data_IF_346317172808
#
_entry.id   IF_346317172808
#
_cell.length_a   1.000
_cell.length_b   1.000
_cell.length_c   1.000
_cell.angle_alpha   90.00
_cell.angle_beta   90.00
_cell.angle_gamma   90.00
#
_symmetry.space_group_name_H-M   'P 1'
#
loop_
_entity.id
_entity.type
_entity.pdbx_description
1 polymer ?
#
# COMPACT_ATOMS: atom_id res chain seq x y z
N UNK A 1 10.35 14.58 -19.34
CA UNK A 1 11.25 15.83 -18.48
C UNK A 1 11.22 17.00 -18.84
N UNK A 2 11.27 17.24 -20.14
CA UNK A 2 11.14 18.67 -20.77
C UNK A 2 9.87 19.32 -20.06
N UNK A 3 8.69 18.66 -19.68
CA UNK A 3 7.51 19.54 -19.35
C UNK A 3 7.61 19.97 -17.93
N UNK A 4 8.13 18.70 -17.07
CA UNK A 4 8.73 19.18 -15.60
C UNK A 4 9.02 20.22 -15.37
N UNK A 5 10.13 20.28 -16.34
CA UNK A 5 11.26 22.21 -16.37
C UNK A 5 10.06 23.35 -16.51
N UNK A 6 9.33 22.97 -17.89
CA UNK A 6 8.34 23.98 -18.22
C UNK A 6 7.30 24.37 -17.20
N UNK A 7 6.98 23.64 -16.56
CA UNK A 7 5.72 23.29 -15.59
C UNK A 7 6.17 23.93 -14.40
N UNK A 8 6.95 23.71 -13.91
CA UNK A 8 7.42 24.01 -12.44
C UNK A 8 6.89 22.75 -11.45
N UNK A 9 7.04 21.64 -12.10
CA UNK A 9 6.54 20.82 -11.59
C UNK A 9 7.48 19.91 -10.30
N UNK A 10 6.81 19.52 -9.64
CA UNK A 10 7.67 18.62 -7.88
C UNK A 10 7.70 17.48 -8.40
N UNK A 11 8.57 16.47 -8.43
CA UNK A 11 8.80 15.04 -8.10
C UNK A 11 9.17 14.63 -6.39
N UNK A 12 8.38 14.32 -6.21
CA UNK A 12 8.36 14.08 -4.44
C UNK A 12 8.67 12.45 -4.19
N UNK A 13 9.90 11.93 -3.56
CA UNK A 13 10.10 10.53 -3.52
C UNK A 13 9.71 10.00 -2.41
N UNK A 14 9.16 8.59 -2.55
CA UNK A 14 8.31 8.45 -1.19
C UNK A 14 9.19 7.14 -0.66
N UNK A 15 9.90 7.03 0.79
CA UNK A 15 10.62 5.74 1.08
C UNK A 15 9.39 5.29 2.82
N UNK A 16 8.79 4.73 1.70
CA UNK A 16 8.14 3.80 3.53
C UNK A 16 9.20 3.16 4.85
N UNK A 17 10.15 2.47 3.99
CA UNK A 17 11.25 1.72 4.73
C UNK A 17 12.19 2.45 5.80
N UNK A 18 12.18 3.75 5.17
CA UNK A 18 13.32 4.97 6.33
C UNK A 18 12.41 5.43 7.34
N UNK A 19 10.93 5.76 7.67
CA UNK A 19 9.97 6.28 8.25
C UNK A 19 10.30 5.45 9.59
N UNK A 20 10.88 6.19 10.72
CA UNK A 20 10.50 5.51 11.83
C UNK A 20 9.08 5.68 12.25
N UNK A 21 8.96 4.72 13.66
CA UNK A 21 7.62 4.13 14.21
C UNK A 21 6.95 5.30 14.56
N UNK A 22 7.34 6.72 15.06
CA UNK A 22 6.55 7.54 15.26
C UNK A 22 5.60 8.21 14.13
N UNK A 23 6.52 8.52 13.21
CA UNK A 23 6.52 8.97 11.73
C UNK A 23 5.55 7.60 10.91
N UNK A 24 5.46 6.55 11.16
CA UNK A 24 4.64 5.48 11.13
C UNK A 24 3.41 5.64 11.81
N UNK A 25 3.70 5.85 12.79
CA UNK A 25 2.54 5.65 13.45
C UNK A 25 1.45 6.94 13.49
N UNK A 26 1.75 7.95 13.49
CA UNK A 26 1.33 9.28 12.58
C UNK A 26 0.48 9.16 11.39
N UNK A 27 1.35 8.76 10.41
CA UNK A 27 0.57 8.41 9.63
C UNK A 27 -0.15 7.51 9.42
N UNK A 28 -0.43 6.17 10.25
CA UNK A 28 -1.64 5.42 10.22
C UNK A 28 -2.86 5.93 10.82
N UNK A 29 -2.33 7.04 11.32
CA UNK A 29 -3.47 7.78 12.65
C UNK A 29 -4.33 8.53 11.82
N UNK A 30 -3.79 8.99 10.60
CA UNK A 30 -4.15 10.37 9.91
C UNK A 30 -5.19 8.95 8.45
N UNK A 31 -4.64 8.16 8.34
CA UNK A 31 -5.54 7.38 7.10
C UNK A 31 -6.52 7.20 7.69
N UNK A 32 -6.37 6.44 8.97
CA UNK A 32 -8.18 5.55 10.04
C UNK A 32 -8.83 7.01 9.80
N UNK A 33 -8.10 8.29 10.19
CA UNK A 33 -9.61 9.65 10.55
C UNK A 33 -10.18 9.55 8.79
N UNK A 34 -9.44 9.82 8.00
CA UNK A 34 -9.46 10.10 6.36
C UNK A 34 -11.03 9.11 6.36
N UNK A 35 -10.65 7.66 6.20
CA UNK A 35 -11.50 6.79 6.40
C UNK A 35 -12.75 6.31 7.31
N UNK A 36 -12.62 6.99 8.18
CA UNK A 36 -13.54 7.25 8.82
C UNK A 36 -14.74 8.70 9.17
N UNK A 37 -13.82 9.64 8.43
CA UNK A 37 -14.52 10.76 7.77
C UNK A 37 -15.27 10.52 6.16
N UNK A 38 -14.85 9.19 5.47
CA UNK A 38 -15.17 9.33 4.40
C UNK A 38 -14.47 10.02 3.48
N UNK A 39 -13.51 10.73 3.70
CA UNK A 39 -12.13 11.53 3.00
C UNK A 39 -11.29 10.29 1.92
N UNK A 40 -11.13 8.99 1.99
CA UNK A 40 -11.06 8.30 1.56
C UNK A 40 -11.86 7.34 1.09
N UNK A 41 -12.19 6.55 -0.17
CA UNK A 41 -12.98 5.56 -0.64
C UNK A 41 -13.06 4.34 0.05
N UNK A 42 -13.76 3.70 0.15
CA UNK A 42 -13.40 2.07 0.92
C UNK A 42 -12.50 1.26 -0.05
N UNK A 43 -11.37 0.88 0.22
CA UNK A 43 -10.59 -0.62 -0.68
C UNK A 43 -11.39 -1.16 -1.55
N UNK A 44 -11.20 -1.92 -2.54
CA UNK A 44 -11.42 -3.02 -2.84
C UNK A 44 -10.83 -3.82 -1.63
N UNK A 45 -11.99 -5.15 -1.37
CA UNK A 45 -11.66 -5.98 -0.57
C UNK A 45 -10.10 -7.30 -0.92
N UNK A 46 -9.70 -7.23 0.35
CA UNK A 46 -8.35 -7.98 0.06
C UNK A 46 -8.17 -9.63 -0.33
N UNK A 47 -8.11 -10.33 -1.06
CA UNK A 47 -8.33 -11.79 -1.31
C UNK A 47 -7.12 -12.60 -0.36
N UNK A 48 -8.21 -13.25 0.82
CA UNK A 48 -7.29 -14.17 1.94
C UNK A 48 -6.62 -15.03 1.08
N UNK A 49 -5.66 -15.89 1.66
CA UNK A 49 -4.97 -16.78 1.42
C UNK A 49 -4.01 -17.16 2.14
N UNK A 50 -4.04 -18.54 2.45
CA UNK A 50 -3.51 -19.32 3.44
C UNK A 50 -2.10 -18.83 3.97
N UNK A 51 -1.37 -18.89 4.83
CA UNK A 51 0.07 -18.34 4.96
C UNK A 51 1.16 -19.72 4.04
N UNK A 52 0.40 -21.03 4.18
CA UNK A 52 1.03 -22.08 3.40
C UNK A 52 1.03 -21.75 1.93
N UNK A 53 -0.27 -21.06 1.17
CA UNK A 53 0.19 -20.52 0.00
C UNK A 53 1.39 -19.51 -0.20
N UNK A 54 1.87 -18.89 0.32
CA UNK A 54 2.50 -17.63 0.24
C UNK A 54 3.44 -17.22 -0.52
N UNK A 55 4.24 -18.61 -0.59
CA UNK A 55 5.21 -18.70 -2.19
C UNK A 55 4.36 -18.69 -3.47
N UNK A 56 3.00 -19.66 -3.67
CA UNK A 56 2.53 -19.50 -5.32
C UNK A 56 2.34 -18.20 -5.32
N UNK A 57 1.82 -17.17 -3.72
CA UNK A 57 0.84 -15.94 -4.01
C UNK A 57 2.05 -15.07 -4.75
N UNK A 58 3.06 -15.43 -4.14
CA UNK A 58 4.24 -14.22 -4.47
C UNK A 58 4.86 -14.58 -5.98
N UNK A 59 4.29 -15.57 -6.22
CA UNK A 59 4.79 -16.31 -8.02
C UNK A 59 3.86 -15.97 -8.91
N UNK A 60 2.61 -15.53 -8.25
CA UNK A 60 1.20 -14.90 -9.30
C UNK A 60 1.59 -13.78 -8.88
N UNK A 61 2.31 -13.03 -8.32
CA UNK A 61 2.88 -10.84 -8.33
C UNK A 61 3.35 -10.91 -9.04
N UNK A 62 4.41 -11.78 -8.96
CA UNK A 62 5.80 -11.70 -9.84
C UNK A 62 5.14 -11.76 -11.19
N UNK A 63 4.48 -12.79 -11.79
CA UNK A 63 3.19 -13.08 -13.31
C UNK A 63 2.86 -12.18 -13.56
N UNK A 64 2.32 -10.93 -12.90
CA UNK A 64 1.57 -9.65 -13.19
C UNK A 64 0.24 -9.65 -12.92
N UNK A 65 0.19 -10.26 -11.88
CA UNK A 65 -1.61 -10.22 -10.68
C UNK A 65 -1.06 -9.01 -9.88
N UNK A 66 -2.28 -8.48 -10.20
CA UNK A 66 -2.27 -6.80 -9.14
C UNK A 66 -3.05 -6.77 -7.93
N UNK A 67 -3.93 -8.23 -7.50
CA UNK A 67 -5.04 -7.80 -6.47
C UNK A 67 -3.99 -7.94 -4.60
N UNK A 68 -4.86 -6.71 -4.12
CA UNK A 68 -3.86 -7.16 -2.56
C UNK A 68 -4.60 -8.74 -2.03
N UNK A 69 -3.66 -9.18 -1.83
CA UNK A 69 -3.56 -10.18 -0.77
C UNK A 69 -3.00 -10.20 0.62
N UNK A 70 -4.01 -11.39 1.25
CA UNK A 70 -3.68 -11.37 2.89
C UNK A 70 -3.65 -12.58 3.38
N UNK A 71 -2.75 -12.48 3.49
CA UNK A 71 -1.57 -14.44 4.00
C UNK A 71 -2.36 -14.42 5.42
N UNK A 72 -3.03 -15.34 5.63
CA UNK A 72 -3.86 -15.72 7.18
C UNK A 72 -3.14 -17.03 7.50
N UNK A 73 -2.92 -17.25 8.70
CA UNK A 73 -2.48 -18.60 9.71
C UNK A 73 -3.90 -19.45 9.39
N UNK A 74 -3.97 -20.73 9.35
CA UNK A 74 -4.86 -21.29 9.94
C UNK A 74 -4.62 -21.13 11.29
N UNK A 75 -6.03 -20.87 12.64
CA UNK A 75 -6.19 -21.26 13.73
C UNK A 75 -6.13 -22.37 14.36
#
# INVERSE_FOLDING_TARGET
MLDLYRRGADIIGVNSLLHDVVASAAALEKLRRAFECGELPVPDPAVSRPLEDAVAVYRDLNDGIASKFVLVNPN
#
